data_IF_541935406718
#
_entry.id   IF_541935406718
#
_cell.length_a   1.000
_cell.length_b   1.000
_cell.length_c   1.000
_cell.angle_alpha   90.00
_cell.angle_beta   90.00
_cell.angle_gamma   90.00
#
_symmetry.space_group_name_H-M   'P 1'
#
loop_
_entity.id
_entity.type
_entity.pdbx_description
1 polymer ?
#
# COMPACT_ATOMS: atom_id res chain seq x y z
N UNK A 1 2.70 -29.62 -6.50
CA UNK A 1 3.23 -28.72 -7.32
C UNK A 1 1.90 -28.10 -7.93
N UNK A 2 1.76 -27.69 -7.28
CA UNK A 2 0.19 -26.72 -8.15
C UNK A 2 0.54 -25.17 -8.27
N UNK A 3 0.37 -25.43 -9.63
CA UNK A 3 0.79 -23.73 -10.31
C UNK A 3 -0.09 -23.07 -9.78
N UNK A 4 0.61 -21.87 -8.85
CA UNK A 4 -0.48 -20.48 -8.90
C UNK A 4 -0.35 -20.14 -10.44
N UNK A 5 -1.65 -19.97 -10.61
CA UNK A 5 -2.07 -19.08 -11.74
C UNK A 5 -1.78 -17.20 -11.52
N UNK A 6 -0.92 -16.68 -12.04
CA UNK A 6 -0.60 -15.31 -11.96
C UNK A 6 -1.55 -14.72 -12.19
N UNK A 7 -2.58 -13.99 -11.82
CA UNK A 7 -3.77 -13.26 -12.40
C UNK A 7 -2.76 -11.95 -13.08
N UNK A 8 -3.26 -12.16 -14.16
CA UNK A 8 -2.34 -11.02 -15.45
C UNK A 8 -3.55 -9.80 -14.72
N UNK A 9 -2.78 -8.32 -13.94
CA UNK A 9 -3.53 -7.39 -15.10
C UNK A 9 -3.64 -7.17 -16.20
N UNK A 10 -5.34 -7.26 -17.07
CA UNK A 10 -5.11 -6.51 -18.27
C UNK A 10 -4.67 -5.24 -18.36
N UNK A 11 -4.36 -5.70 -19.90
CA UNK A 11 -3.06 -4.50 -20.23
C UNK A 11 -4.50 -3.26 -20.80
N UNK A 12 -4.41 -1.84 -19.74
CA UNK A 12 -5.24 -0.83 -20.41
C UNK A 12 -5.65 -0.64 -21.82
N UNK A 13 -4.67 -0.85 -22.86
CA UNK A 13 -4.75 -0.91 -24.11
C UNK A 13 -5.49 -2.37 -24.98
N UNK A 14 -6.58 -3.28 -24.06
CA UNK A 14 -7.27 -4.24 -24.49
C UNK A 14 -8.57 -3.87 -23.61
N UNK A 15 -9.11 -3.20 -23.78
CA UNK A 15 -10.27 -2.87 -23.76
C UNK A 15 -10.93 -2.76 -24.76
N UNK A 16 -11.72 -4.11 -24.94
CA UNK A 16 -12.30 -4.03 -26.47
C UNK A 16 -14.14 -3.98 -25.99
N UNK A 17 -14.49 -2.95 -26.64
CA UNK A 17 -16.01 -2.83 -27.01
C UNK A 17 -16.53 -3.94 -26.22
N UNK A 18 -16.76 -3.90 -24.88
CA UNK A 18 -18.34 -3.80 -24.29
C UNK A 18 -18.82 -2.11 -23.79
N UNK A 19 -20.15 -2.27 -23.87
CA UNK A 19 -20.50 -0.84 -24.38
C UNK A 19 -19.66 -0.13 -22.63
N UNK A 20 -18.48 0.90 -22.75
CA UNK A 20 -18.56 1.83 -21.58
C UNK A 20 -19.14 2.35 -21.06
N UNK A 21 -19.15 2.26 -19.66
CA UNK A 21 -20.26 3.03 -18.67
C UNK A 21 -19.41 4.52 -18.81
N UNK A 22 -20.56 4.91 -19.55
CA UNK A 22 -20.21 6.42 -19.72
C UNK A 22 -19.84 7.11 -17.99
N UNK A 23 -19.86 7.09 -17.31
CA UNK A 23 -19.24 7.34 -16.15
C UNK A 23 -18.01 6.93 -15.48
N UNK A 24 -17.46 5.85 -15.96
CA UNK A 24 -16.31 5.15 -16.01
C UNK A 24 -15.22 6.04 -17.11
N UNK A 25 -15.75 6.55 -18.23
CA UNK A 25 -14.97 6.75 -18.87
C UNK A 25 -15.02 8.79 -18.83
N UNK A 26 -15.76 9.21 -17.84
CA UNK A 26 -15.56 10.82 -17.84
C UNK A 26 -14.71 10.14 -16.38
N UNK A 27 -14.51 9.66 -15.36
CA UNK A 27 -13.59 9.25 -14.79
C UNK A 27 -11.76 9.09 -14.82
N UNK A 28 -11.79 8.61 -15.99
CA UNK A 28 -10.51 8.54 -17.35
C UNK A 28 -9.88 9.73 -17.56
N UNK A 29 -11.26 10.34 -18.08
CA UNK A 29 -10.41 11.52 -18.81
C UNK A 29 -10.16 12.77 -17.50
N UNK A 30 -11.34 12.44 -16.66
CA UNK A 30 -10.85 13.50 -15.31
C UNK A 30 -9.35 13.50 -14.90
N UNK A 31 -9.10 11.86 -14.64
CA UNK A 31 -7.74 11.75 -14.07
C UNK A 31 -6.56 11.53 -15.22
N UNK A 32 -6.91 12.12 -16.85
CA UNK A 32 -6.15 12.32 -17.72
C UNK A 32 -6.00 14.15 -17.59
N UNK A 33 -6.57 14.53 -16.92
CA UNK A 33 -6.44 16.17 -17.60
C UNK A 33 -6.24 16.62 -16.33
N UNK A 34 -6.61 16.03 -15.30
CA UNK A 34 -5.22 16.71 -14.05
C UNK A 34 -3.84 15.98 -13.91
N UNK A 35 -3.58 16.86 -13.23
CA UNK A 35 -1.05 16.40 -13.06
C UNK A 35 -1.52 15.86 -11.66
N UNK A 36 -0.51 15.41 -11.47
CA UNK A 36 0.15 15.25 -10.52
C UNK A 36 0.24 15.63 -9.23
N UNK A 37 0.62 17.13 -9.66
CA UNK A 37 0.65 18.19 -8.96
C UNK A 37 -0.67 18.55 -8.33
N UNK A 38 -1.73 18.71 -8.94
CA UNK A 38 -2.46 19.29 -8.69
C UNK A 38 -3.49 18.09 -7.66
N UNK A 39 -2.99 16.65 -7.16
CA UNK A 39 -2.94 16.34 -5.84
C UNK A 39 -2.36 16.30 -4.82
N UNK A 40 -1.00 17.62 -5.09
CA UNK A 40 -0.04 17.23 -4.12
C UNK A 40 -1.24 18.28 -2.84
N UNK A 41 -1.32 17.53 -1.58
CA UNK A 41 -1.84 18.94 -0.56
C UNK A 41 -0.92 20.28 0.07
N UNK A 42 -1.79 21.48 -0.13
CA UNK A 42 -1.07 22.68 0.38
C UNK A 42 0.27 22.24 1.48
N UNK A 43 0.32 21.55 2.78
CA UNK A 43 0.99 21.19 3.25
C UNK A 43 1.63 19.51 3.14
N UNK A 44 2.45 19.08 3.19
CA UNK A 44 2.35 17.70 3.72
C UNK A 44 4.00 17.34 4.26
N UNK A 45 3.58 16.24 5.58
CA UNK A 45 5.29 16.16 5.81
C UNK A 45 6.36 14.96 4.80
N UNK A 46 7.27 15.72 4.60
CA UNK A 46 8.20 14.50 3.99
C UNK A 46 9.99 14.17 4.85
N UNK A 47 9.86 13.04 4.68
CA UNK A 47 11.32 13.10 5.69
C UNK A 47 12.08 12.50 4.50
N UNK A 48 12.87 12.24 4.25
CA UNK A 48 14.36 11.75 3.50
C UNK A 48 15.33 11.19 4.61
N UNK A 49 15.34 9.84 3.85
CA UNK A 49 16.74 8.95 4.91
C UNK A 49 18.23 9.37 3.70
N UNK A 50 19.17 8.98 3.75
CA UNK A 50 20.46 8.98 3.93
C UNK A 50 20.27 7.16 3.95
N UNK A 51 21.05 6.78 3.08
CA UNK A 51 21.04 5.11 2.90
C UNK A 51 22.52 5.24 4.31
N UNK A 52 23.19 5.54 4.83
CA UNK A 52 24.30 5.77 5.31
C UNK A 52 23.40 5.45 7.00
N UNK A 53 22.17 5.85 7.29
CA UNK A 53 21.64 6.43 8.47
C UNK A 53 21.17 4.69 9.26
N UNK A 54 21.33 4.54 10.55
CA UNK A 54 21.13 3.72 11.12
C UNK A 54 19.66 3.06 10.64
N UNK A 55 19.44 1.95 10.68
CA UNK A 55 17.79 1.13 10.57
C UNK A 55 17.03 1.87 11.75
N UNK A 56 17.70 1.41 13.10
CA UNK A 56 17.24 2.25 14.41
C UNK A 56 16.36 3.57 14.44
N UNK A 57 17.06 4.79 13.73
CA UNK A 57 16.80 5.97 13.82
C UNK A 57 15.81 6.30 12.66
N UNK A 58 15.92 5.97 11.69
CA UNK A 58 15.16 5.92 10.82
C UNK A 58 13.81 5.12 10.88
N UNK A 59 13.81 4.29 11.88
CA UNK A 59 12.31 3.44 12.35
C UNK A 59 11.53 4.98 13.72
N UNK A 60 12.50 5.30 14.06
CA UNK A 60 11.95 6.89 15.20
C UNK A 60 11.52 7.51 14.45
N UNK A 61 12.19 8.08 13.38
CA UNK A 61 12.25 9.16 12.70
C UNK A 61 11.01 9.35 12.09
N UNK A 62 10.22 7.46 11.42
CA UNK A 62 9.03 7.57 11.02
C UNK A 62 7.72 7.54 11.42
N UNK A 63 8.52 6.75 13.02
CA UNK A 63 6.85 7.04 14.01
C UNK A 63 7.09 8.02 14.30
N UNK A 64 8.06 8.80 15.02
CA UNK A 64 7.35 10.16 15.37
C UNK A 64 7.31 11.19 14.54
N UNK A 65 7.14 11.29 13.35
CA UNK A 65 6.68 12.13 12.44
C UNK A 65 5.57 11.47 11.61
N UNK A 66 4.90 10.18 12.53
CA UNK A 66 3.66 9.80 11.40
C UNK A 66 3.43 9.51 10.34
N UNK A 67 4.70 9.04 9.86
CA UNK A 67 5.02 8.67 8.45
C UNK A 67 5.33 7.30 8.52
N UNK A 68 4.99 6.57 7.07
CA UNK A 68 4.89 5.09 7.01
C UNK A 68 5.86 5.02 5.81
N UNK A 69 6.52 5.71 5.18
CA UNK A 69 7.87 5.50 4.33
C UNK A 69 8.36 6.69 3.73
N UNK A 70 9.38 6.49 3.76
CA UNK A 70 10.56 7.66 3.00
C UNK A 70 11.59 7.55 1.92
N UNK A 71 11.69 7.96 1.05
CA UNK A 71 12.53 7.90 -0.04
C UNK A 71 13.77 8.24 0.73
N UNK A 72 14.57 7.04 -0.32
CA UNK A 72 16.39 6.73 0.12
C UNK A 72 17.30 7.21 -0.44
N UNK A 73 17.81 8.41 -0.02
CA UNK A 73 18.71 8.97 -0.51
C UNK A 73 20.52 8.21 -0.88
N UNK A 74 20.92 8.17 -1.65
CA UNK A 74 22.43 7.86 -1.94
C UNK A 74 23.27 8.64 -1.63
N UNK A 75 24.00 9.31 -0.78
CA UNK A 75 24.98 10.27 -0.70
C UNK A 75 26.48 9.87 -1.53
N UNK A 76 26.68 8.81 -1.88
CA UNK A 76 27.72 8.79 -2.76
C UNK A 76 27.57 8.24 -4.26
N UNK A 77 26.35 7.88 -4.79
CA UNK A 77 25.74 7.99 -6.20
C UNK A 77 25.05 9.28 -6.15
N UNK A 78 25.23 10.47 -5.38
CA UNK A 78 23.91 11.33 -5.65
C UNK A 78 22.75 11.40 -6.40
N UNK A 79 22.10 10.38 -5.68
CA UNK A 79 20.63 9.76 -6.55
C UNK A 79 19.35 9.20 -5.54
N UNK A 80 18.35 9.86 -5.48
CA UNK A 80 17.23 8.21 -5.01
C UNK A 80 17.76 7.07 -5.42
N UNK A 81 17.37 6.06 -4.39
CA UNK A 81 17.71 4.82 -4.78
C UNK A 81 16.56 3.68 -3.99
N UNK A 82 15.50 4.27 -4.17
CA UNK A 82 14.46 3.68 -3.43
C UNK A 82 13.73 4.19 -2.10
N UNK A 83 12.79 3.88 -1.50
CA UNK A 83 12.13 3.82 -0.77
C UNK A 83 12.04 2.99 0.75
N UNK A 84 11.80 3.30 2.01
CA UNK A 84 12.37 2.85 3.32
C UNK A 84 10.95 2.89 3.52
N UNK A 85 9.96 1.99 3.92
CA UNK A 85 8.82 1.44 4.23
C UNK A 85 8.65 0.77 5.61
N UNK A 86 7.37 1.01 6.47
CA UNK A 86 7.12 0.35 7.14
C UNK A 86 7.27 -1.45 7.49
N UNK A 87 6.76 -1.85 6.10
CA UNK A 87 6.89 -3.50 5.88
C UNK A 87 8.61 -4.07 5.91
N UNK A 88 9.46 -3.03 5.53
CA UNK A 88 11.01 -3.57 5.50
C UNK A 88 11.21 -3.12 7.11
N UNK A 89 10.69 -2.57 8.10
CA UNK A 89 11.01 -3.02 9.18
C UNK A 89 10.11 -4.40 9.96
N UNK A 90 9.05 -4.71 9.42
CA UNK A 90 8.41 -5.77 9.16
C UNK A 90 9.03 -7.15 9.42
N UNK A 91 9.65 -6.55 7.51
CA UNK A 91 10.85 -8.12 7.38
C UNK A 91 11.35 -7.79 8.41
N UNK A 92 12.56 -7.28 8.58
CA UNK A 92 13.81 -6.78 9.54
C UNK A 92 13.51 -7.71 10.62
N UNK A 93 12.44 -7.34 11.49
CA UNK A 93 12.33 -8.03 12.50
C UNK A 93 11.49 -9.29 12.69
N UNK A 94 10.72 -9.49 11.84
CA UNK A 94 11.07 -11.09 11.56
C UNK A 94 11.83 -11.90 10.83
N UNK A 95 13.17 -11.49 10.64
CA UNK A 95 14.08 -12.31 10.26
C UNK A 95 15.13 -12.36 11.23
N UNK A 96 15.30 -11.22 12.03
CA UNK A 96 15.96 -11.16 13.50
C UNK A 96 15.58 -12.27 14.39
N UNK A 97 13.97 -12.26 14.80
CA UNK A 97 13.12 -13.55 15.54
C UNK A 97 13.43 -14.75 14.72
N UNK A 98 13.73 -15.12 13.69
CA UNK A 98 14.10 -16.49 13.15
C UNK A 98 15.28 -16.74 13.57
N UNK A 99 16.89 -15.88 13.76
CA UNK A 99 18.24 -15.93 14.09
C UNK A 99 18.10 -15.96 15.74
N UNK A 100 18.28 -17.75 16.55
CA UNK A 100 18.44 -17.14 17.70
C UNK A 100 20.16 -16.80 18.18
N UNK A 101 20.81 -16.33 17.10
CA UNK A 101 22.41 -16.07 17.03
C UNK A 101 22.89 -14.75 16.72
N UNK A 102 21.55 -14.08 16.19
CA UNK A 102 21.44 -12.72 16.41
C UNK A 102 20.73 -12.04 17.32
N UNK A 103 21.84 -11.05 17.99
CA UNK A 103 21.44 -10.21 19.00
C UNK A 103 20.78 -9.20 18.34
N UNK A 104 19.30 -8.81 19.33
CA UNK A 104 18.89 -7.36 18.63
C UNK A 104 19.59 -6.11 19.07
N UNK A 105 20.39 -5.67 19.98
CA UNK A 105 21.92 -5.08 19.65
C UNK A 105 22.39 -5.03 18.18
N UNK A 106 22.75 -5.68 17.44
CA UNK A 106 23.65 -5.98 16.37
C UNK A 106 22.48 -5.25 15.79
N UNK A 107 21.01 -5.29 14.99
CA UNK A 107 20.03 -4.14 14.70
C UNK A 107 19.94 -3.16 14.64
N UNK A 108 20.53 -2.36 16.07
CA UNK A 108 20.85 -0.88 16.27
C UNK A 108 21.50 -0.29 15.53
N UNK A 109 22.78 -1.26 15.24
CA UNK A 109 24.11 -0.37 14.26
C UNK A 109 24.05 -0.47 13.31
N UNK A 110 23.08 -1.40 12.45
CA UNK A 110 23.16 -2.08 11.12
C UNK A 110 22.75 -0.13 10.32
N UNK A 111 23.51 0.11 9.35
CA UNK A 111 22.79 0.90 8.47
C UNK A 111 21.95 0.56 7.22
N UNK A 112 20.83 1.35 6.87
CA UNK A 112 20.22 1.14 5.58
C UNK A 112 20.55 0.26 4.49
N UNK A 113 21.93 0.92 4.20
CA UNK A 113 22.83 0.46 3.21
C UNK A 113 23.22 -0.60 3.21
N UNK A 114 23.78 -1.63 4.42
CA UNK A 114 24.15 -2.89 4.44
C UNK A 114 22.95 -3.73 4.60
N UNK A 115 21.76 -3.12 5.23
CA UNK A 115 20.70 -4.12 4.91
C UNK A 115 20.06 -4.41 3.54
N UNK A 116 20.34 -3.20 2.93
CA UNK A 116 19.92 -3.40 1.72
C UNK A 116 21.04 -4.30 0.36
N UNK A 117 22.01 -4.56 0.78
CA UNK A 117 23.49 -5.26 0.13
C UNK A 117 23.71 -6.74 0.66
N UNK A 118 23.26 -7.22 1.72
CA UNK A 118 23.65 -8.61 2.06
C UNK A 118 22.74 -9.31 1.93
N UNK A 119 21.62 -9.03 1.85
CA UNK A 119 20.38 -10.20 2.09
C UNK A 119 19.08 -10.37 1.22
N UNK A 120 19.10 -8.96 0.89
CA UNK A 120 17.74 -8.53 0.58
C UNK A 120 17.74 -9.26 -1.18
N UNK A 121 18.76 -9.21 -1.97
CA UNK A 121 19.23 -9.66 -2.95
C UNK A 121 18.53 -10.74 -3.57
N UNK A 122 18.71 -11.83 -2.60
CA UNK A 122 18.45 -13.27 -2.89
C UNK A 122 16.88 -14.13 -3.03
N UNK A 123 16.18 -13.44 -1.72
CA UNK A 123 15.13 -13.81 -1.56
C UNK A 123 13.89 -12.87 -1.67
N UNK A 124 13.72 -11.60 -1.14
CA UNK A 124 12.82 -10.84 -1.31
C UNK A 124 12.95 -9.84 -2.54
N UNK A 125 14.25 -9.44 -2.95
CA UNK A 125 14.63 -8.69 -3.86
C UNK A 125 14.17 -8.99 -5.83
N UNK A 126 13.90 -9.78 -5.78
CA UNK A 126 13.69 -10.61 -7.08
C UNK A 126 12.26 -9.70 -7.59
N UNK A 127 11.57 -9.02 -7.29
CA UNK A 127 10.76 -7.74 -7.66
C UNK A 127 10.78 -6.51 -7.49
N UNK A 128 12.43 -5.85 -6.44
CA UNK A 128 12.67 -4.59 -6.65
C UNK A 128 13.39 -4.14 -7.95
N UNK A 129 12.75 -3.28 -8.62
CA UNK A 129 13.36 -2.78 -9.92
C UNK A 129 14.86 -1.86 -8.79
N UNK A 130 15.70 -2.02 -9.23
CA UNK A 130 17.20 -1.23 -8.53
C UNK A 130 16.94 0.35 -8.85
N UNK A 131 16.02 0.49 -9.39
CA UNK A 131 15.71 2.15 -9.29
C UNK A 131 14.41 2.27 -9.05
N UNK A 132 14.33 3.69 -8.46
CA UNK A 132 13.69 4.15 -7.47
C UNK A 132 12.30 4.60 -9.04
N UNK A 133 11.27 3.82 -8.69
CA UNK A 133 9.79 4.34 -9.52
C UNK A 133 9.27 5.29 -8.84
N UNK A 134 9.38 6.54 -9.90
CA UNK A 134 8.88 7.57 -9.74
C UNK A 134 8.12 8.66 -10.70
N UNK A 135 7.40 9.59 -10.56
CA UNK A 135 6.81 10.17 -11.79
C UNK A 135 7.02 11.13 -11.27
N UNK A 136 6.81 12.36 -12.52
CA UNK A 136 6.63 13.95 -12.15
C UNK A 136 5.26 14.52 -12.18
N UNK A 137 5.75 15.96 -11.53
CA UNK A 137 4.21 16.42 -10.82
C UNK A 137 3.65 16.92 -12.65
N UNK A 138 4.12 16.88 -13.78
CA UNK A 138 3.11 17.04 -14.71
C UNK A 138 2.71 16.21 -15.13
N UNK A 139 3.16 15.20 -14.74
CA UNK A 139 2.60 13.28 -15.58
C UNK A 139 0.63 13.35 -14.92
N UNK A 140 -0.04 12.92 -15.69
CA UNK A 140 -1.37 12.50 -16.13
C UNK A 140 -1.88 12.02 -14.08
N UNK A 141 -2.69 11.88 -13.64
CA UNK A 141 -3.62 11.09 -12.39
C UNK A 141 -3.51 9.52 -13.22
N UNK A 142 -4.18 9.52 -14.33
CA UNK A 142 -4.16 8.19 -14.88
C UNK A 142 -2.78 7.78 -15.24
N UNK A 143 -1.41 8.27 -15.81
CA UNK A 143 -0.16 7.65 -15.30
C UNK A 143 -0.22 7.63 -13.86
N UNK A 144 -0.18 7.73 -12.75
CA UNK A 144 0.26 7.73 -11.64
C UNK A 144 -0.41 6.17 -11.09
N UNK A 145 -1.89 6.42 -11.64
CA UNK A 145 -2.67 5.08 -11.27
C UNK A 145 -1.95 3.90 -11.83
N UNK A 146 -1.77 3.98 -12.78
CA UNK A 146 -1.31 3.23 -14.55
C UNK A 146 0.08 2.72 -13.01
N UNK A 147 1.07 3.73 -13.05
CA UNK A 147 2.36 3.23 -12.61
C UNK A 147 2.29 2.52 -10.89
N UNK A 148 1.40 3.02 -10.56
CA UNK A 148 0.80 2.54 -9.12
C UNK A 148 0.63 0.81 -9.13
N UNK A 149 -0.26 0.58 -10.07
CA UNK A 149 -0.80 -0.89 -10.42
C UNK A 149 0.13 -1.66 -11.04
N UNK A 150 0.51 -0.74 -12.00
CA UNK A 150 1.74 -1.78 -13.08
C UNK A 150 2.70 -3.00 -12.04
N UNK A 151 3.51 -1.86 -11.33
CA UNK A 151 4.50 -1.98 -10.59
C UNK A 151 3.84 -2.86 -8.81
N UNK A 152 2.80 -2.87 -8.97
CA UNK A 152 2.13 -3.86 -7.92
C UNK A 152 2.85 -2.49 -6.00
N UNK A 153 3.15 -0.87 -6.38
CA UNK A 153 3.32 -0.19 -5.56
C UNK A 153 2.54 0.66 -4.64
N UNK A 154 2.32 0.93 -3.64
CA UNK A 154 1.47 1.70 -2.85
C UNK A 154 1.77 3.40 -2.60
N UNK A 155 3.05 3.37 -2.95
CA UNK A 155 3.97 4.63 -2.60
C UNK A 155 4.15 5.09 -4.09
N UNK A 156 4.12 6.18 -4.48
CA UNK A 156 4.87 6.96 -5.75
C UNK A 156 5.40 8.02 -5.87
N UNK A 157 6.53 7.96 -5.04
CA UNK A 157 7.12 9.26 -5.35
C UNK A 157 7.00 10.14 -6.79
N UNK A 158 6.67 11.93 -6.19
CA UNK A 158 6.58 12.36 -7.32
C UNK A 158 7.97 13.62 -7.31
N UNK A 159 8.89 13.47 -8.35
CA UNK A 159 9.97 14.12 -8.30
C UNK A 159 10.04 15.34 -9.09
N UNK A 160 10.24 16.47 -8.89
CA UNK A 160 10.36 17.40 -9.84
C UNK A 160 12.04 17.30 -10.84
N UNK A 161 11.77 17.26 -12.02
CA UNK A 161 12.63 16.54 -13.06
C UNK A 161 14.00 17.84 -13.21
N UNK A 162 13.32 18.82 -12.74
CA UNK A 162 14.59 20.16 -12.86
C UNK A 162 15.52 20.02 -11.69
N UNK A 163 15.21 19.79 -10.27
CA UNK A 163 15.84 20.08 -9.31
C UNK A 163 15.96 18.70 -9.01
N UNK A 164 15.31 17.69 -9.28
CA UNK A 164 15.84 16.35 -8.83
C UNK A 164 15.18 16.19 -7.50
N UNK A 165 14.35 17.52 -6.99
CA UNK A 165 13.59 17.19 -5.53
C UNK A 165 12.59 16.45 -5.43
N UNK A 166 12.13 15.56 -4.24
CA UNK A 166 10.75 14.70 -4.17
C UNK A 166 9.42 15.96 -3.61
N UNK A 167 9.01 16.04 -4.26
CA UNK A 167 7.78 17.19 -3.88
C UNK A 167 6.92 16.25 -2.62
N UNK A 168 6.74 15.16 -3.28
CA UNK A 168 5.54 14.32 -2.39
C UNK A 168 5.66 12.95 -2.61
N UNK A 169 5.05 12.20 -1.38
CA UNK A 169 4.64 10.68 -1.63
C UNK A 169 3.32 10.31 -2.58
N UNK A 170 2.47 9.60 -3.47
CA UNK A 170 1.54 9.75 -3.95
C UNK A 170 1.07 8.40 -3.71
N UNK A 171 -0.06 8.12 -3.44
CA UNK A 171 -0.88 7.21 -2.88
C UNK A 171 -1.62 7.33 -3.64
N UNK A 172 -2.50 5.71 -3.43
CA UNK A 172 -4.18 5.87 -3.62
C UNK A 172 -5.18 5.85 -2.85
N UNK A 173 -5.15 6.32 -1.98
CA UNK A 173 -5.25 7.18 -0.65
C UNK A 173 -5.92 8.36 -1.26
N UNK A 174 -4.63 9.12 -1.49
CA UNK A 174 -4.32 10.72 -2.20
C UNK A 174 -5.18 11.37 -2.98
N UNK A 175 -5.37 10.25 -4.13
CA UNK A 175 -6.20 10.12 -5.82
C UNK A 175 -7.29 10.01 -5.28
N UNK A 176 -7.39 8.92 -4.73
CA UNK A 176 -9.21 8.48 -3.84
C UNK A 176 -9.68 10.07 -3.22
N UNK A 177 -9.13 10.21 -2.78
CA UNK A 177 -9.63 11.60 -2.10
C UNK A 177 -9.73 13.18 -2.84
N UNK A 178 -8.77 13.22 -3.76
CA UNK A 178 -9.25 13.55 -4.56
C UNK A 178 -10.35 13.83 -5.83
N UNK A 179 -10.13 12.64 -6.38
CA UNK A 179 -11.58 12.07 -7.12
C UNK A 179 -12.81 12.59 -6.02
N UNK A 180 -13.47 11.98 -5.11
CA UNK A 180 -13.92 12.12 -4.04
C UNK A 180 -14.22 13.81 -3.86
N UNK A 181 -13.17 14.72 -3.96
CA UNK A 181 -13.23 16.10 -3.57
C UNK A 181 -13.96 17.07 -4.76
N UNK A 182 -14.05 16.08 -6.28
CA UNK A 182 -14.64 16.65 -7.55
C UNK A 182 -16.08 15.44 -7.75
N UNK A 183 -16.23 15.09 -7.00
CA UNK A 183 -17.55 13.78 -7.29
C UNK A 183 -18.46 15.13 -7.90
N UNK A 184 -18.72 15.69 -7.62
CA UNK A 184 -19.97 16.35 -8.00
C UNK A 184 -19.96 17.07 -9.27
N UNK A 185 -18.43 17.35 -9.74
CA UNK A 185 -18.32 17.38 -11.08
C UNK A 185 -18.01 16.68 -12.28
N UNK A 186 -18.16 15.13 -11.94
CA UNK A 186 -17.88 14.16 -12.31
C UNK A 186 -18.86 13.04 -12.31
N UNK A 187 -19.67 12.87 -13.72
CA UNK A 187 -21.19 11.50 -13.55
C UNK A 187 -20.76 10.67 -13.08
N UNK A 188 -21.67 10.24 -12.01
CA UNK A 188 -21.42 8.76 -11.09
C UNK A 188 -21.69 8.04 -11.77
N UNK A 189 -20.42 6.88 -12.02
CA UNK A 189 -20.49 5.54 -12.89
C UNK A 189 -21.45 4.37 -12.43
N UNK A 190 -22.19 3.71 -12.92
CA UNK A 190 -22.72 2.95 -12.97
C UNK A 190 -22.14 1.52 -12.00
N UNK A 191 -20.99 1.59 -11.92
CA UNK A 191 -20.42 0.45 -11.34
C UNK A 191 -20.23 0.83 -10.00
N UNK A 192 -20.39 2.43 -9.16
CA UNK A 192 -20.79 2.39 -8.04
C UNK A 192 -21.55 2.26 -7.05
N UNK A 193 -23.20 1.66 -7.61
CA UNK A 193 -24.00 1.63 -7.58
C UNK A 193 -24.26 -0.58 -7.61
N UNK A 194 -22.89 -0.94 -7.99
CA UNK A 194 -23.03 -2.62 -7.47
C UNK A 194 -22.10 -2.67 -5.92
N UNK A 195 -22.26 -4.22 -5.64
CA UNK A 195 -21.73 -4.32 -4.34
C UNK A 195 -20.34 -4.39 -4.91
N UNK A 196 -19.16 -4.63 -3.61
CA UNK A 196 -18.19 -4.44 -3.68
C UNK A 196 -18.10 -6.21 -4.34
N UNK A 197 -18.77 -7.39 -4.25
CA UNK A 197 -18.47 -8.34 -4.80
C UNK A 197 -18.81 -8.38 -6.41
N UNK A 198 -19.72 -8.07 -6.55
CA UNK A 198 -20.40 -7.61 -8.04
C UNK A 198 -19.67 -6.97 -8.63
N UNK A 199 -18.72 -5.86 -8.40
CA UNK A 199 -17.80 -5.51 -8.76
C UNK A 199 -16.43 -5.90 -8.91
N UNK A 200 -16.04 -6.81 -8.37
CA UNK A 200 -14.91 -7.57 -8.34
C UNK A 200 -14.15 -6.75 -7.49
N UNK A 201 -14.33 -6.10 -6.58
CA UNK A 201 -13.10 -5.24 -5.80
C UNK A 201 -12.65 -5.85 -4.40
N UNK A 202 -11.86 -6.54 -3.70
CA UNK A 202 -11.80 -7.06 -3.10
C UNK A 202 -11.04 -8.51 -3.13
N UNK A 203 -10.70 -9.53 -2.01
CA UNK A 203 -10.90 -10.56 -1.87
C UNK A 203 -11.74 -10.82 -0.56
N UNK A 204 -12.79 -11.90 -0.78
CA UNK A 204 -13.38 -12.47 0.14
C UNK A 204 -13.05 -13.95 0.67
N UNK A 205 -12.62 -14.82 -0.14
CA UNK A 205 -11.95 -16.23 -0.20
C UNK A 205 -10.08 -16.50 1.02
N UNK A 206 -9.88 -17.01 1.44
CA UNK A 206 -8.61 -17.33 1.96
C UNK A 206 -7.75 -15.97 2.39
N UNK A 207 -8.78 -15.31 3.60
CA UNK A 207 -8.28 -13.97 4.05
C UNK A 207 -7.57 -14.46 5.46
N UNK A 208 -6.21 -14.03 5.29
CA UNK A 208 -5.46 -14.21 6.58
C UNK A 208 -5.95 -13.57 7.71
N UNK A 209 -6.00 -14.75 8.74
CA UNK A 209 -6.74 -14.22 10.32
C UNK A 209 -5.71 -14.77 11.23
N UNK A 210 -6.00 -13.88 12.14
CA UNK A 210 -4.97 -14.22 13.68
C UNK A 210 -5.68 -14.22 14.86
N UNK A 211 -5.53 -15.25 15.66
CA UNK A 211 -6.25 -15.12 16.93
C UNK A 211 -6.02 -14.29 17.90
N UNK A 212 -6.58 -13.51 19.10
CA UNK A 212 -6.42 -13.00 19.95
C UNK A 212 -5.40 -13.43 20.71
N UNK A 213 -4.98 -14.51 20.77
CA UNK A 213 -4.14 -15.41 21.75
C UNK A 213 -2.64 -15.69 21.26
N UNK A 214 -2.99 -14.96 19.49
CA UNK A 214 -1.62 -15.51 19.17
C UNK A 214 -0.61 -14.64 19.20
N UNK A 215 0.71 -14.78 19.18
CA UNK A 215 1.53 -14.31 19.57
C UNK A 215 1.72 -12.63 18.41
N UNK A 216 2.55 -11.97 18.81
CA UNK A 216 3.01 -10.80 17.71
C UNK A 216 4.28 -11.57 16.34
N UNK A 217 4.58 -12.55 17.15
CA UNK A 217 5.48 -13.21 16.27
C UNK A 217 4.84 -14.14 15.36
N UNK A 218 3.85 -14.39 15.69
CA UNK A 218 2.84 -15.23 14.66
C UNK A 218 2.27 -14.19 13.79
N UNK A 219 1.59 -13.05 13.98
CA UNK A 219 1.53 -12.20 13.32
C UNK A 219 2.61 -11.44 12.15
N UNK A 220 3.55 -11.19 12.82
CA UNK A 220 5.07 -11.15 11.64
C UNK A 220 5.03 -12.47 10.65
N UNK A 221 5.48 -13.29 11.24
CA UNK A 221 5.53 -14.39 10.48
C UNK A 221 4.06 -14.36 8.97
N UNK A 222 2.73 -14.33 9.33
CA UNK A 222 1.66 -14.62 8.74
C UNK A 222 1.86 -12.85 7.77
N UNK A 223 2.18 -12.11 8.43
CA UNK A 223 2.50 -10.85 7.45
C UNK A 223 3.45 -11.13 6.11
N UNK A 224 4.86 -11.97 6.27
CA UNK A 224 5.99 -11.81 5.79
C UNK A 224 4.95 -13.33 4.50
N UNK A 225 4.47 -14.20 5.44
CA UNK A 225 4.36 -15.64 4.34
C UNK A 225 3.44 -14.76 3.20
N UNK A 226 2.22 -14.46 3.57
CA UNK A 226 0.79 -13.94 2.72
C UNK A 226 0.95 -12.92 2.17
N UNK A 227 2.35 -12.13 2.96
CA UNK A 227 2.55 -10.65 1.77
C UNK A 227 1.39 -9.48 2.17
N UNK A 228 0.55 -10.09 3.09
CA UNK A 228 -0.66 -9.17 3.58
C UNK A 228 -0.06 -7.72 4.45
N UNK A 229 -0.08 -6.51 5.01
CA UNK A 229 -0.22 -5.48 5.57
C UNK A 229 -1.49 -5.43 6.42
N UNK A 230 -2.05 -5.96 6.90
CA UNK A 230 -2.91 -6.20 7.96
C UNK A 230 -3.97 -7.65 8.37
N UNK A 231 -4.37 -7.78 9.34
CA UNK A 231 -4.66 -9.05 9.87
C UNK A 231 -5.90 -8.53 10.94
N UNK A 232 -7.09 -9.27 10.39
CA UNK A 232 -8.24 -9.03 11.38
C UNK A 232 -8.00 -10.03 12.58
N UNK A 233 -8.35 -9.90 13.17
CA UNK A 233 -8.11 -10.68 14.84
C UNK A 233 -9.16 -10.67 15.16
N UNK A 234 -9.66 -12.44 15.19
CA UNK A 234 -10.94 -13.14 15.41
C UNK A 234 -10.76 -13.69 16.57
N UNK A 235 -11.80 -14.01 17.40
CA UNK A 235 -12.00 -14.72 18.73
C UNK A 235 -12.03 -16.70 18.16
N UNK A 236 -11.71 -16.97 19.50
CA UNK A 236 -12.11 -18.45 19.11
C UNK A 236 -13.44 -19.41 18.11
N UNK A 237 -14.41 -18.40 18.75
CA UNK A 237 -15.95 -18.96 18.04
C UNK A 237 -15.92 -18.19 16.52
N UNK A 238 -15.18 -17.50 16.34
CA UNK A 238 -15.39 -16.73 14.77
C UNK A 238 -14.62 -17.83 13.49
N UNK A 239 -13.49 -18.45 14.46
CA UNK A 239 -12.84 -19.48 13.13
C UNK A 239 -13.44 -20.96 12.65
N UNK A 240 -14.64 -20.84 12.97
CA UNK A 240 -15.43 -21.88 12.17
C UNK A 240 -16.01 -21.48 10.91
N UNK A 241 -16.29 -19.83 10.51
CA UNK A 241 -17.62 -19.83 10.30
C UNK A 241 -17.18 -18.92 8.77
N UNK A 242 -15.88 -19.74 8.27
CA UNK A 242 -15.73 -19.43 6.48
C UNK A 242 -16.27 -20.19 5.85
N UNK A 243 -17.28 -21.07 6.56
CA UNK A 243 -18.12 -22.39 5.22
C UNK A 243 -19.52 -21.93 5.48
N UNK A 244 -19.73 -21.00 6.23
CA UNK A 244 -21.33 -20.59 6.04
C UNK A 244 -21.76 -19.40 6.06
N UNK A 245 -21.64 -18.73 5.52
CA UNK A 245 -22.06 -17.42 4.90
C UNK A 245 -23.01 -17.74 3.45
N UNK A 246 -24.28 -18.69 3.86
CA UNK A 246 -25.25 -19.20 3.36
C UNK A 246 -26.28 -18.32 3.73
N UNK A 247 -27.01 -16.87 2.68
CA UNK A 247 -28.10 -16.07 3.14
C UNK A 247 -28.90 -16.27 4.48
N UNK A 248 -29.19 -14.93 4.97
CA UNK A 248 -30.06 -14.60 5.79
C UNK A 248 -31.57 -14.44 5.09
N UNK A 249 -32.45 -15.17 5.63
CA UNK A 249 -33.97 -14.94 4.91
C UNK A 249 -34.23 -14.21 5.79
N UNK A 250 -34.99 -13.02 4.84
CA UNK A 250 -35.75 -11.95 5.75
C UNK A 250 -36.60 -11.94 6.41
N UNK A 251 -36.82 -11.61 7.55
CA UNK A 251 -37.41 -11.23 8.49
C UNK A 251 -37.17 -9.60 8.51
N UNK A 252 -38.37 -9.07 9.22
CA UNK A 252 -39.00 -8.16 9.18
C UNK A 252 -38.77 -7.24 10.69
N UNK A 253 -38.28 -5.81 10.66
CA UNK A 253 -38.68 -4.84 11.42
C UNK A 253 -37.53 -4.69 12.83
N UNK A 254 -37.20 -2.97 12.51
CA UNK A 254 -37.24 -2.65 14.00
C UNK A 254 -36.19 -2.18 14.44
N UNK A 255 -35.28 -0.80 14.34
CA UNK A 255 -34.33 -0.56 15.18
C UNK A 255 -33.20 0.67 14.26
N UNK A 256 -32.85 1.13 14.18
CA UNK A 256 -32.06 2.28 13.89
C UNK A 256 -31.21 2.30 15.11
N UNK A 257 -30.09 2.00 15.20
CA UNK A 257 -28.74 2.67 15.97
C UNK A 257 -27.53 2.92 15.17
N UNK A 258 -27.39 3.83 15.16
CA UNK A 258 -26.11 3.94 14.41
C UNK A 258 -24.77 4.46 15.22
N UNK A 259 -23.77 3.32 15.15
CA UNK A 259 -22.86 3.43 16.03
C UNK A 259 -21.41 3.51 14.77
N UNK A 260 -21.11 4.79 14.35
CA UNK A 260 -19.98 5.07 14.34
C UNK A 260 -18.76 4.61 14.70
N UNK A 261 -17.84 3.61 14.66
CA UNK A 261 -16.80 3.16 14.74
C UNK A 261 -15.60 3.84 14.07
N UNK A 262 -15.12 4.77 14.32
CA UNK A 262 -13.95 5.76 13.57
C UNK A 262 -13.41 5.78 15.32
N UNK A 263 -12.81 5.22 16.11
CA UNK A 263 -11.98 5.56 17.18
C UNK A 263 -10.73 6.35 16.35
N UNK A 264 -10.46 7.49 16.48
CA UNK A 264 -9.07 8.03 16.30
C UNK A 264 -8.25 7.61 17.37
N UNK A 265 -7.19 6.97 17.15
CA UNK A 265 -6.03 7.05 18.09
C UNK A 265 -5.69 8.43 17.88
N UNK A 266 -5.28 8.70 19.16
CA UNK A 266 -4.60 9.93 19.74
C UNK A 266 -3.38 9.96 19.99
N UNK A 267 -2.31 9.86 19.45
CA UNK A 267 -0.59 9.62 20.33
C UNK A 267 -0.04 10.42 19.00
#
# INVERSE_FOLDING_TARGET
MESVTQEVCPDPHVMNNSATDPGAEAYLEFMKKHCCYDAIPTSCKLVIFDTALQVKKAFFALVANGLRAAPLWDSKLQRFVGMLTITDFINILHRYYKSPMVQIYELEDHKIQTWRGDSFQNIYLQYYNPSLISITPEASLFDAVYSLLKHKIHRLPVIDPESGNVLHILTHKRILKFLYIFRATIPTPQFLQRTIEEAGVGTFRDIATIQETATVYDALSIFVERRVSALPVVDENESGSTENLQQPEHEHEGGVEETALFRRGSY
#
